data_IF_553217240549
#
_entry.id   IF_553217240549
#
_cell.length_a   1.000
_cell.length_b   1.000
_cell.length_c   1.000
_cell.angle_alpha   90.00
_cell.angle_beta   90.00
_cell.angle_gamma   90.00
#
_symmetry.space_group_name_H-M   'P 1'
#
loop_
_entity.id
_entity.type
_entity.pdbx_description
1 polymer ?
#
# COMPACT_ATOMS: atom_id res chain seq x y z
N UNK A 1 7.60 -11.18 -1.43
CA UNK A 1 6.63 -10.39 -1.92
C UNK A 1 7.10 -9.01 -2.98
N UNK A 2 6.41 -8.70 -3.84
CA UNK A 2 7.21 -7.36 -4.49
C UNK A 2 6.02 -6.07 -4.45
N UNK A 3 6.95 -4.74 -5.13
CA UNK A 3 5.96 -3.69 -5.08
C UNK A 3 5.06 -3.79 -6.05
N UNK A 4 5.25 -4.46 -7.03
CA UNK A 4 3.85 -4.58 -7.95
C UNK A 4 2.85 -5.62 -7.83
N UNK A 5 2.85 -6.19 -6.14
CA UNK A 5 2.39 -7.13 -5.92
C UNK A 5 0.99 -5.86 -5.31
N UNK A 6 1.62 -5.09 -4.62
CA UNK A 6 0.73 -3.95 -3.58
C UNK A 6 0.57 -3.19 -4.83
N UNK A 7 0.77 -3.05 -5.77
CA UNK A 7 0.83 -1.64 -7.08
C UNK A 7 -0.55 -2.32 -7.36
N UNK A 8 -0.93 -3.10 -7.87
CA UNK A 8 -2.18 -4.45 -8.17
C UNK A 8 -3.11 -4.38 -7.42
N UNK A 9 -2.95 -4.04 -6.08
CA UNK A 9 -3.97 -3.47 -4.78
C UNK A 9 -4.33 -2.25 -4.67
N UNK A 10 -3.48 -1.35 -5.05
CA UNK A 10 -3.68 0.05 -4.88
C UNK A 10 -4.42 0.34 -6.28
N UNK A 11 -4.21 0.14 -7.53
CA UNK A 11 -4.72 0.24 -8.65
C UNK A 11 -6.16 -0.36 -8.23
N UNK A 12 -6.13 -1.45 -8.04
CA UNK A 12 -7.64 -1.70 -7.55
C UNK A 12 -8.67 -1.25 -6.88
N UNK A 13 -8.13 -0.66 -5.59
CA UNK A 13 -8.67 0.45 -5.05
C UNK A 13 -8.73 1.69 -5.58
N UNK A 14 -8.17 2.30 -6.76
CA UNK A 14 -8.11 3.62 -7.33
C UNK A 14 -9.77 3.29 -8.42
N UNK A 15 -9.62 1.87 -9.23
CA UNK A 15 -11.01 1.62 -10.14
C UNK A 15 -11.76 1.49 -9.60
N UNK A 16 -11.90 0.90 -8.41
CA UNK A 16 -13.70 0.51 -7.42
C UNK A 16 -13.87 2.20 -6.44
N UNK A 17 -12.43 2.65 -6.55
CA UNK A 17 -13.08 4.16 -5.41
C UNK A 17 -12.51 3.55 -4.04
N UNK A 18 -11.73 4.43 -3.30
CA UNK A 18 -11.32 4.24 -2.29
C UNK A 18 -11.94 4.15 -1.02
N UNK A 19 -13.42 4.77 -1.12
CA UNK A 19 -14.70 4.53 -0.12
C UNK A 19 -15.50 3.41 -0.99
N UNK A 20 -15.65 2.97 -1.43
CA UNK A 20 -16.69 2.11 -2.38
C UNK A 20 -16.13 0.55 -1.37
N UNK A 21 -17.73 0.01 -0.91
CA UNK A 21 -17.45 -0.96 0.02
C UNK A 21 -16.02 -2.67 -0.86
N UNK A 22 -16.69 -2.32 -2.21
CA UNK A 22 -15.78 -3.31 -3.03
C UNK A 22 -14.26 -3.43 -2.74
N UNK A 23 -13.67 -1.99 -2.29
CA UNK A 23 -12.06 -1.65 -1.84
C UNK A 23 -12.02 -2.13 -0.79
N UNK A 24 -12.48 -3.15 0.33
CA UNK A 24 -12.48 -2.98 1.39
C UNK A 24 -11.67 -4.55 1.36
N UNK A 25 -11.83 -5.51 0.10
CA UNK A 25 -11.07 -6.84 0.24
C UNK A 25 -9.84 -6.35 -0.05
N UNK A 26 -9.44 -5.28 -0.92
CA UNK A 26 -8.28 -5.30 -1.02
C UNK A 26 -7.53 -4.16 -0.60
N UNK A 27 -8.09 -3.31 0.30
CA UNK A 27 -7.44 -2.72 1.68
C UNK A 27 -7.00 -3.64 2.73
N UNK A 28 -7.73 -4.70 3.21
CA UNK A 28 -7.39 -5.55 4.06
C UNK A 28 -6.09 -6.99 3.39
N UNK A 29 -6.17 -6.98 2.17
CA UNK A 29 -5.13 -7.71 1.72
C UNK A 29 -3.98 -7.17 1.94
N UNK A 30 -4.05 -5.48 0.84
CA UNK A 30 -3.27 -4.47 1.03
C UNK A 30 -2.17 -4.21 2.67
N UNK A 31 -3.08 -4.29 3.70
CA UNK A 31 -2.66 -4.24 5.18
C UNK A 31 -1.33 -5.54 5.39
N UNK A 32 -2.44 -6.99 4.87
CA UNK A 32 -1.90 -8.15 5.17
C UNK A 32 -0.30 -7.96 4.28
N UNK A 33 -0.44 -7.70 3.34
CA UNK A 33 0.78 -7.37 2.53
C UNK A 33 1.93 -6.44 2.89
N UNK A 34 1.53 -5.59 3.99
CA UNK A 34 2.59 -4.57 4.49
C UNK A 34 2.88 -5.39 5.97
N UNK A 35 2.05 -6.03 6.41
CA UNK A 35 2.74 -6.53 7.42
C UNK A 35 3.92 -7.78 7.36
N UNK A 36 3.41 -8.80 6.01
CA UNK A 36 4.55 -9.25 5.87
C UNK A 36 5.91 -8.64 5.37
N UNK A 37 5.64 -7.30 4.53
CA UNK A 37 7.01 -6.85 4.17
C UNK A 37 7.76 -6.20 5.53
N UNK A 38 6.79 -5.80 6.45
CA UNK A 38 7.42 -5.36 7.76
C UNK A 38 8.24 -6.33 8.39
N UNK A 39 7.25 -7.24 8.41
CA UNK A 39 8.31 -8.76 9.58
C UNK A 39 9.58 -9.06 8.58
N UNK A 40 9.38 -8.74 7.03
CA UNK A 40 10.85 -9.33 6.17
C UNK A 40 11.46 -8.59 6.60
N UNK A 41 11.35 -6.80 6.56
CA UNK A 41 12.67 -6.27 6.75
C UNK A 41 12.52 -4.82 6.85
N UNK A 42 11.34 -4.88 8.30
CA UNK A 42 11.33 -3.93 9.04
C UNK A 42 10.53 -2.46 8.37
N UNK A 43 10.37 -1.16 8.83
CA UNK A 43 9.85 -0.02 8.32
C UNK A 43 11.07 0.47 7.07
N UNK A 44 11.85 -0.44 6.64
CA UNK A 44 13.00 0.54 5.58
C UNK A 44 12.21 -0.26 4.30
N UNK A 45 12.21 -1.40 4.81
CA UNK A 45 11.58 -2.45 3.31
C UNK A 45 9.77 -1.56 2.95
N UNK A 46 9.21 -0.82 3.81
CA UNK A 46 7.59 -0.07 3.75
C UNK A 46 8.06 0.70 3.32
N UNK A 47 9.03 1.76 3.57
CA UNK A 47 9.75 3.08 2.74
C UNK A 47 10.34 2.58 1.06
N UNK A 48 10.72 2.13 1.04
CA UNK A 48 11.32 1.39 -0.32
C UNK A 48 10.51 1.00 -1.07
N UNK A 49 9.16 0.38 -0.81
CA UNK A 49 7.88 -0.25 -1.52
C UNK A 49 7.18 1.17 -1.96
N UNK A 50 6.82 2.15 -1.05
CA UNK A 50 5.93 3.29 -1.57
C UNK A 50 6.98 3.94 -2.07
N UNK A 51 8.09 4.50 -2.23
CA UNK A 51 9.04 5.25 -3.54
C UNK A 51 9.15 4.67 -4.42
N UNK A 52 8.79 2.69 -4.47
CA UNK A 52 8.83 2.68 -5.97
C UNK A 52 7.72 2.82 -6.52
N UNK A 53 6.14 2.61 -5.75
CA UNK A 53 5.36 2.70 -6.18
C UNK A 53 4.35 4.37 -6.46
N UNK A 54 5.13 5.02 -5.62
CA UNK A 54 5.16 6.57 -6.22
C UNK A 54 6.13 6.70 -7.21
N UNK A 55 7.09 6.20 -7.38
CA UNK A 55 7.78 6.06 -9.17
C UNK A 55 7.10 5.82 -10.24
N UNK A 56 6.33 4.46 -10.52
CA UNK A 56 5.44 4.20 -11.19
C UNK A 56 4.34 5.06 -11.90
N UNK A 57 4.12 6.02 -11.47
CA UNK A 57 3.17 6.95 -11.64
C UNK A 57 3.02 8.27 -10.92
N UNK A 58 4.16 9.38 -11.23
CA UNK A 58 3.97 10.90 -10.77
C UNK A 58 2.95 11.19 -10.34
N UNK A 59 1.74 11.04 -11.49
CA UNK A 59 0.05 12.35 -11.51
C UNK A 59 -0.50 11.42 -10.03
N UNK A 60 -0.10 9.68 -10.22
CA UNK A 60 -0.83 9.24 -8.56
C UNK A 60 -0.15 8.95 -7.47
N UNK A 61 1.13 9.37 -7.57
CA UNK A 61 1.93 9.18 -6.28
C UNK A 61 1.00 9.61 -4.92
N UNK A 62 0.44 10.91 -5.32
CA UNK A 62 0.15 11.36 -3.80
C UNK A 62 -1.46 10.82 -3.81
N UNK A 63 -2.21 9.77 -4.10
CA UNK A 63 -3.14 9.04 -4.16
C UNK A 63 -2.75 7.67 -3.49
N UNK A 64 -1.76 7.21 -4.19
CA UNK A 64 -1.03 6.04 -4.11
C UNK A 64 -0.49 6.03 -2.66
N UNK A 65 0.43 7.02 -2.61
CA UNK A 65 0.85 7.29 -0.82
C UNK A 65 -0.13 7.21 0.51
N UNK A 66 -1.48 8.29 -0.31
CA UNK A 66 -2.11 8.13 1.24
C UNK A 66 -3.37 7.06 1.09
N UNK A 67 -3.36 6.30 0.02
CA UNK A 67 -3.87 4.36 0.27
C UNK A 67 -2.92 3.66 0.99
N UNK A 68 -1.84 4.09 1.11
CA UNK A 68 -0.29 2.98 1.52
C UNK A 68 -0.65 3.55 2.91
N UNK A 69 -0.34 4.72 3.26
CA UNK A 69 -0.49 5.13 4.95
C UNK A 69 -1.42 5.19 5.50
N UNK A 70 -2.62 4.98 4.82
CA UNK A 70 -3.97 4.19 5.38
C UNK A 70 -3.85 3.14 5.92
N UNK A 71 -3.68 2.27 5.02
CA UNK A 71 -3.62 0.81 5.20
C UNK A 71 -2.54 0.26 5.74
N UNK A 72 -1.45 1.07 6.15
CA UNK A 72 -0.03 0.53 6.89
C UNK A 72 -0.15 1.53 8.40
N UNK A 73 -0.84 2.44 8.61
CA UNK A 73 -0.43 3.17 9.71
C UNK A 73 -0.35 2.73 10.93
N UNK A 74 -1.17 1.45 11.59
CA UNK A 74 -0.53 0.68 12.32
C UNK A 74 0.22 -0.32 12.85
N UNK A 75 1.25 -0.53 11.33
CA UNK A 75 2.37 -1.25 11.17
C UNK A 75 3.43 -0.44 11.27
N UNK A 76 3.49 0.76 10.77
CA UNK A 76 4.87 1.80 11.04
C UNK A 76 4.71 2.32 12.32
N UNK A 77 2.98 2.39 13.18
CA UNK A 77 3.51 3.17 14.18
C UNK A 77 3.84 2.37 16.08
N UNK A 78 4.18 0.64 15.46
CA UNK A 78 4.60 0.16 16.33
C UNK A 78 5.84 -0.95 15.64
N UNK A 79 6.66 -0.23 15.01
CA UNK A 79 7.59 -0.75 14.76
C UNK A 79 8.92 -0.02 15.50
#
# INVERSE_FOLDING_TARGET
MTAASILALVESIERHGVEAPAALAFRSALTRKGREAHAAGGPATLDAIQREIAAADPRRAKTRAAILAAAWSGITERG
#
